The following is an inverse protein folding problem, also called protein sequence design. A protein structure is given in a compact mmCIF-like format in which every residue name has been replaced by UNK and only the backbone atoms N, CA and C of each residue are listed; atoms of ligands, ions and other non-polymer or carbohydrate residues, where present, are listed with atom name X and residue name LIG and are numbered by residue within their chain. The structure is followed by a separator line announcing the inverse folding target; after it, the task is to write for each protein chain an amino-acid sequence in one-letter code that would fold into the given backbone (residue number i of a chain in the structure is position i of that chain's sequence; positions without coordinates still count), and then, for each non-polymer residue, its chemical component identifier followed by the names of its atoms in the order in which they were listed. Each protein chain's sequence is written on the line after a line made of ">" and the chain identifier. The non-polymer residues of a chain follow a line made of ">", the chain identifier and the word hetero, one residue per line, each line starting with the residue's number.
data_IF_587940679309
#
_entry.id   IF_587940679309
#
_cell.length_a   1.000
_cell.length_b   1.000
_cell.length_c   1.000
_cell.angle_alpha   90.00
_cell.angle_beta   90.00
_cell.angle_gamma   90.00
#
_symmetry.space_group_name_H-M   'P 1'
#
loop_
_entity.id
_entity.type
_entity.pdbx_description
1 polymer ?
#
# COMPACT_ATOMS: atom_id res chain seq x y z
N UNK A 1 23.95 6.98 20.75
CA UNK A 1 23.34 8.35 20.55
C UNK A 1 21.70 8.39 20.98
N UNK A 2 20.66 8.96 21.60
CA UNK A 2 19.61 8.14 21.78
C UNK A 2 18.95 9.24 21.20
N UNK A 3 19.22 9.38 19.80
CA UNK A 3 18.40 10.64 19.12
C UNK A 3 17.51 9.50 17.52
N UNK A 4 16.29 9.38 17.71
CA UNK A 4 14.98 9.13 16.66
C UNK A 4 16.26 9.19 15.70
N UNK A 5 16.07 8.30 14.55
CA UNK A 5 16.59 7.96 13.31
C UNK A 5 15.20 7.28 12.55
N UNK A 6 15.23 7.73 11.44
CA UNK A 6 14.95 7.40 10.05
C UNK A 6 15.39 5.77 9.55
N UNK A 7 14.72 4.69 10.12
CA UNK A 7 15.13 3.50 9.48
C UNK A 7 15.66 3.47 7.97
N UNK A 8 14.67 4.11 7.61
CA UNK A 8 15.10 3.69 5.46
C UNK A 8 15.96 4.40 5.36
N UNK A 9 16.81 5.55 5.64
CA UNK A 9 18.14 5.99 5.76
C UNK A 9 19.36 5.98 6.36
N UNK A 10 19.38 5.59 7.22
CA UNK A 10 19.94 5.21 8.54
C UNK A 10 21.15 3.64 8.07
N UNK A 11 22.55 4.22 7.53
CA UNK A 11 23.09 3.12 7.62
C UNK A 11 23.01 2.31 8.89
N UNK A 12 23.37 1.30 8.59
CA UNK A 12 23.62 -0.19 9.56
C UNK A 12 25.07 -0.17 9.75
N UNK A 13 25.40 -0.38 11.28
CA UNK A 13 26.90 -0.23 11.28
C UNK A 13 27.39 -1.71 12.28
N UNK A 14 28.37 -2.30 12.72
CA UNK A 14 28.25 -3.37 13.65
C UNK A 14 28.42 -3.08 14.80
N UNK A 15 27.74 -3.78 15.78
CA UNK A 15 27.67 -3.47 16.85
C UNK A 15 26.47 -2.36 17.40
N UNK A 16 25.83 -1.98 16.45
CA UNK A 16 24.48 -1.22 16.56
C UNK A 16 23.66 -1.30 17.26
N UNK A 17 23.13 -0.45 18.49
CA UNK A 17 22.07 -1.31 19.18
C UNK A 17 20.95 -0.70 18.69
N UNK A 18 19.58 -1.18 18.37
CA UNK A 18 18.31 -0.15 18.53
C UNK A 18 17.55 -0.41 19.27
N UNK A 19 16.60 0.74 19.51
CA UNK A 19 15.45 0.39 20.40
C UNK A 19 13.84 0.29 19.30
N UNK A 20 13.35 -0.10 19.42
CA UNK A 20 11.93 0.19 18.36
C UNK A 20 10.64 0.23 19.37
N UNK A 21 11.15 -0.29 20.83
CA UNK A 21 9.69 -0.12 21.65
C UNK A 21 9.82 0.36 22.63
N UNK A 22 10.82 1.83 22.28
CA UNK A 22 10.62 2.76 23.46
C UNK A 22 9.13 3.78 23.23
N UNK A 23 8.83 4.32 24.79
CA UNK A 23 7.45 5.27 24.30
C UNK A 23 7.27 6.57 23.11
N UNK A 24 8.41 7.21 23.09
CA UNK A 24 8.48 7.91 21.86
C UNK A 24 8.08 7.36 20.58
N UNK A 25 9.35 5.78 20.25
CA UNK A 25 8.94 5.35 18.63
C UNK A 25 7.35 5.19 19.09
N UNK A 26 7.12 4.46 20.47
CA UNK A 26 5.10 4.15 19.91
C UNK A 26 4.30 5.13 19.74
N UNK A 27 4.83 6.50 20.49
CA UNK A 27 3.94 7.76 20.55
C UNK A 27 4.07 7.91 18.75
N UNK A 28 5.17 8.01 18.46
CA UNK A 28 5.32 8.31 16.71
C UNK A 28 4.57 7.68 15.83
N UNK A 29 4.83 6.07 15.79
CA UNK A 29 3.99 5.57 15.00
C UNK A 29 2.74 5.65 15.09
N UNK A 30 1.88 5.82 16.53
CA UNK A 30 0.80 5.90 16.75
C UNK A 30 0.14 7.08 15.84
N UNK A 31 0.60 8.34 15.97
CA UNK A 31 0.55 9.31 15.25
C UNK A 31 0.44 9.17 13.83
N UNK A 32 1.59 8.84 13.07
CA UNK A 32 1.88 8.20 11.98
C UNK A 32 0.57 7.52 11.58
N UNK A 33 -0.17 6.76 11.99
CA UNK A 33 -1.38 6.12 11.34
C UNK A 33 -2.64 6.96 11.87
N UNK A 34 -2.89 7.48 12.74
CA UNK A 34 -3.49 8.73 12.74
C UNK A 34 -4.05 9.35 12.05
N UNK A 35 -2.71 9.78 11.08
CA UNK A 35 -2.41 10.99 10.20
C UNK A 35 -3.28 10.30 9.18
N UNK A 36 -2.80 8.87 8.55
CA UNK A 36 -3.72 8.44 7.98
C UNK A 36 -5.21 8.25 7.56
N UNK A 37 -5.76 7.34 8.61
CA UNK A 37 -6.95 7.79 9.02
C UNK A 37 -7.70 9.16 8.74
N UNK A 38 -6.65 10.41 9.20
CA UNK A 38 -6.83 11.75 9.13
C UNK A 38 -7.10 12.33 7.49
N UNK A 39 -6.61 12.03 7.11
CA UNK A 39 -5.88 12.40 5.52
C UNK A 39 -7.15 11.77 4.52
N UNK A 40 -7.61 10.19 4.97
CA UNK A 40 -7.88 9.59 3.83
C UNK A 40 -9.01 8.95 4.33
N UNK A 41 -10.55 9.13 3.06
CA UNK A 41 -11.68 8.63 3.65
C UNK A 41 -11.37 6.90 4.03
N UNK A 42 -10.98 6.76 4.82
CA UNK A 42 -11.07 4.98 5.66
C UNK A 42 -12.66 4.73 6.47
N UNK A 43 -13.61 4.95 5.53
CA UNK A 43 -15.14 3.72 5.68
C UNK A 43 -15.00 2.77 5.71
N UNK A 44 -14.07 2.13 6.68
CA UNK A 44 -13.74 0.72 6.98
C UNK A 44 -14.83 -0.38 7.04
N UNK A 45 -16.37 0.60 7.42
CA UNK A 45 -17.41 -0.58 7.31
C UNK A 45 -18.31 -0.73 6.19
N UNK A 46 -17.62 0.06 4.89
CA UNK A 46 -17.99 -0.43 3.68
C UNK A 46 -16.60 -0.48 2.91
N UNK A 47 -15.68 -0.91 3.37
CA UNK A 47 -14.70 -1.19 2.62
C UNK A 47 -14.41 -3.07 2.47
N UNK A 48 -14.00 -3.24 1.18
CA UNK A 48 -14.18 -4.76 0.77
C UNK A 48 -12.86 -5.26 1.27
N UNK A 49 -12.05 -4.67 1.86
CA UNK A 49 -10.61 -4.97 2.60
C UNK A 49 -11.14 -5.14 4.56
N UNK A 50 -12.34 -4.78 4.93
CA UNK A 50 -12.63 -5.22 6.36
C UNK A 50 -12.07 -6.30 6.81
N UNK A 51 -11.58 -6.03 7.52
CA UNK A 51 -11.03 -7.61 8.76
C UNK A 51 -9.53 -8.21 7.90
N UNK A 52 -9.21 -7.46 6.57
CA UNK A 52 -8.40 -8.00 6.28
C UNK A 52 -6.96 -6.77 5.54
N UNK A 53 -6.99 -6.31 6.38
CA UNK A 53 -6.49 -4.66 6.20
C UNK A 53 -5.54 -4.66 6.73
N UNK A 54 -4.18 -4.05 6.29
CA UNK A 54 -2.57 -4.46 7.15
C UNK A 54 -2.53 -2.63 8.01
N UNK A 55 -3.18 -1.53 7.45
CA UNK A 55 -3.58 -0.34 8.39
C UNK A 55 -4.94 -0.83 9.55
N UNK A 56 -5.70 -1.66 9.58
CA UNK A 56 -6.53 -2.11 10.65
C UNK A 56 -5.73 -2.81 11.75
N UNK A 57 -4.66 -3.94 11.18
CA UNK A 57 -3.91 -4.61 11.83
C UNK A 57 -2.94 -3.40 12.50
N UNK A 58 -2.12 -2.70 11.74
CA UNK A 58 -1.33 -1.44 12.74
C UNK A 58 -1.80 -0.51 13.39
N UNK A 59 -2.91 -0.23 13.36
CA UNK A 59 -4.08 0.67 14.45
C UNK A 59 -4.06 -0.28 15.48
N UNK A 60 -4.43 -1.29 15.37
CA UNK A 60 -4.67 -2.36 16.80
C UNK A 60 -3.15 -2.45 17.54
N UNK A 61 -2.37 -2.59 16.95
CA UNK A 61 -0.65 -3.29 17.21
C UNK A 61 -0.57 -1.88 17.84
N UNK A 62 -0.40 -0.65 17.36
CA UNK A 62 0.21 0.74 17.91
C UNK A 62 -0.94 1.15 19.45
N UNK A 63 -2.56 0.68 19.53
CA UNK A 63 -3.09 1.11 20.40
C UNK A 63 -3.99 2.17 20.33
N UNK A 64 -4.15 2.32 18.60
CA UNK A 64 -4.66 3.62 18.14
C UNK A 64 -6.43 3.11 18.37
N UNK A 65 -7.65 3.88 19.00
CA UNK A 65 -8.86 3.78 19.25
C UNK A 65 -9.32 4.71 17.95
N UNK A 66 -8.76 6.14 18.22
CA UNK A 66 -9.57 7.47 17.48
C UNK A 66 -8.22 8.02 17.03
N UNK A 67 -8.54 9.14 16.11
CA UNK A 67 -8.11 10.06 15.69
C UNK A 67 -7.56 11.46 16.54
N UNK A 68 -6.64 11.85 16.83
CA UNK A 68 -6.64 13.16 17.85
C UNK A 68 -6.78 14.66 16.76
N UNK A 69 -6.47 14.25 15.42
CA UNK A 69 -6.18 15.04 14.47
C UNK A 69 -7.21 15.18 13.77
N UNK A 70 -8.13 16.29 13.09
CA UNK A 70 -9.32 16.80 12.50
C UNK A 70 -9.12 15.90 11.30
N UNK A 71 -10.25 15.42 10.97
CA UNK A 71 -10.05 14.65 9.47
C UNK A 71 -10.29 15.90 8.60
N UNK A 72 -9.60 15.88 7.07
CA UNK A 72 -9.68 16.27 6.36
C UNK A 72 -10.77 16.98 4.86
N UNK A 73 -11.35 15.81 5.00
CA UNK A 73 -12.16 15.14 3.80
C UNK A 73 -11.66 15.36 2.66
N UNK A 74 -10.41 14.85 2.39
CA UNK A 74 -10.09 14.99 0.75
C UNK A 74 -10.71 14.53 0.07
N UNK A 75 -10.96 15.65 -1.22
CA UNK A 75 -12.05 15.55 -2.76
C UNK A 75 -10.89 14.39 -3.21
N UNK A 76 -11.26 13.05 -3.09
CA UNK A 76 -10.51 12.03 -3.98
C UNK A 76 -11.23 11.41 -5.10
N UNK A 77 -10.23 10.39 -6.27
CA UNK A 77 -11.22 10.09 -6.98
C UNK A 77 -10.90 8.79 -6.82
N UNK A 78 -12.29 7.90 -7.39
CA UNK A 78 -11.78 6.29 -7.70
C UNK A 78 -11.70 6.08 -8.90
N UNK A 79 -11.06 5.81 -9.51
CA UNK A 79 -10.74 4.94 -10.82
C UNK A 79 -10.67 3.54 -11.00
N UNK A 80 -12.15 3.40 -11.86
CA UNK A 80 -12.92 1.81 -11.93
C UNK A 80 -12.95 1.67 -13.82
N UNK A 81 -12.03 2.54 -14.63
CA UNK A 81 -11.70 2.57 -16.09
C UNK A 81 -11.07 1.11 -16.16
N UNK A 82 -10.48 0.17 -15.37
CA UNK A 82 -9.61 -0.84 -15.92
C UNK A 82 -11.01 -1.73 -15.72
N UNK A 83 -11.41 -2.73 -16.77
CA UNK A 83 -12.03 -4.06 -16.57
C UNK A 83 -12.34 -5.52 -16.15
N UNK A 84 -11.20 -5.28 -14.75
CA UNK A 84 -11.13 -6.11 -13.89
C UNK A 84 -10.52 -5.84 -12.40
N UNK A 85 -9.98 -4.00 -12.38
CA UNK A 85 -9.30 -3.85 -11.27
C UNK A 85 -10.28 -2.56 -10.69
N UNK A 86 -10.35 -1.82 -9.52
CA UNK A 86 -10.31 -0.44 -9.42
C UNK A 86 -9.26 -0.16 -8.62
N UNK A 87 -8.87 1.48 -8.92
CA UNK A 87 -8.30 2.01 -7.73
C UNK A 87 -8.84 3.23 -7.00
N UNK A 88 -9.57 2.98 -5.38
CA UNK A 88 -10.27 3.83 -4.65
C UNK A 88 -8.99 5.09 -4.08
N UNK A 89 -8.59 5.52 -4.59
CA UNK A 89 -7.45 6.59 -3.57
C UNK A 89 -7.89 7.38 -2.10
N UNK A 90 -8.97 7.06 -1.71
CA UNK A 90 -9.54 7.23 -0.82
C UNK A 90 -8.95 6.39 0.01
N UNK A 91 -8.38 5.33 -0.09
CA UNK A 91 -7.94 4.55 0.44
C UNK A 91 -6.37 4.16 0.84
N UNK A 92 -6.06 5.02 -0.32
CA UNK A 92 -4.63 5.43 -0.51
C UNK A 92 -3.59 5.58 0.51
N UNK A 93 -3.18 5.03 1.18
CA UNK A 93 -1.77 5.56 2.22
C UNK A 93 -0.50 6.01 1.50
N UNK A 94 -0.14 5.96 0.13
CA UNK A 94 0.77 6.23 -0.55
C UNK A 94 2.45 5.49 -0.23
N UNK A 95 2.00 3.89 0.24
CA UNK A 95 3.07 3.10 0.13
C UNK A 95 3.75 2.32 -0.73
N UNK A 96 3.32 3.11 -2.06
CA UNK A 96 4.26 2.46 -3.37
C UNK A 96 4.75 1.17 -3.24
N UNK A 97 3.99 0.17 -3.08
CA UNK A 97 4.07 -1.24 -3.36
C UNK A 97 3.77 -1.78 -4.54
N UNK A 98 2.57 -1.09 -5.03
CA UNK A 98 2.35 -1.13 -6.16
C UNK A 98 2.90 -0.59 -7.25
N UNK A 99 3.25 0.81 -6.97
CA UNK A 99 4.44 1.18 -7.82
C UNK A 99 5.60 -0.11 -7.93
N UNK A 100 6.70 -0.44 -6.97
CA UNK A 100 7.79 -1.27 -7.19
C UNK A 100 7.65 -2.68 -7.77
N UNK A 101 6.43 -3.18 -7.36
CA UNK A 101 6.05 -4.29 -7.61
C UNK A 101 5.42 -4.24 -9.18
N UNK A 102 4.88 -3.60 -9.66
CA UNK A 102 4.68 -3.17 -11.40
C UNK A 102 6.11 -2.63 -11.78
N UNK A 103 6.75 -2.20 -11.63
CA UNK A 103 8.48 -2.39 -11.81
C UNK A 103 9.16 -2.64 -11.94
N UNK A 104 9.41 -3.43 -10.73
CA UNK A 104 10.62 -4.49 -10.39
C UNK A 104 10.25 -5.63 -10.24
N UNK A 105 9.47 -5.89 -10.73
CA UNK A 105 8.59 -7.60 -10.53
C UNK A 105 7.99 -7.61 -12.36
N UNK A 106 6.85 -7.08 -12.34
CA UNK A 106 6.48 -7.26 -13.83
C UNK A 106 7.00 -6.43 -15.08
N UNK A 107 7.85 -5.66 -14.80
CA UNK A 107 8.30 -4.62 -15.55
C UNK A 107 7.02 -4.14 -16.73
N UNK A 108 6.09 -3.57 -16.01
CA UNK A 108 5.41 -2.77 -16.93
C UNK A 108 5.11 -1.31 -16.91
N UNK A 109 6.05 -0.78 -15.41
CA UNK A 109 5.86 0.72 -15.31
C UNK A 109 4.68 1.30 -15.15
N UNK A 110 3.53 0.78 -15.11
CA UNK A 110 2.42 1.47 -15.00
C UNK A 110 2.00 2.77 -13.98
N UNK A 111 2.58 1.94 -12.94
CA UNK A 111 2.50 3.09 -11.57
C UNK A 111 3.55 3.79 -11.37
N UNK A 112 3.25 5.11 -10.51
CA UNK A 112 4.16 6.32 -10.41
C UNK A 112 3.71 6.92 -9.13
N UNK A 113 4.34 7.97 -8.73
CA UNK A 113 3.55 8.57 -8.02
C UNK A 113 3.77 10.43 -8.32
N UNK A 114 2.60 10.69 -8.76
CA UNK A 114 2.95 12.35 -8.59
C UNK A 114 2.41 13.01 -7.92
N UNK A 115 2.71 14.15 -7.87
CA UNK A 115 2.48 15.71 -7.00
C UNK A 115 3.75 15.76 -5.86
N UNK A 116 3.69 16.21 -4.93
CA UNK A 116 4.24 16.71 -3.46
C UNK A 116 3.27 16.71 -2.48
N UNK A 117 3.72 16.50 -1.37
CA UNK A 117 2.81 16.68 0.05
C UNK A 117 1.30 16.28 0.04
N UNK A 118 0.63 16.96 0.26
CA UNK A 118 -0.60 16.75 0.57
C UNK A 118 -1.31 16.38 -0.83
N UNK A 119 -0.57 16.47 -2.07
CA UNK A 119 -1.40 16.54 -3.07
C UNK A 119 -0.81 14.73 -3.91
N UNK A 120 -0.12 14.79 -2.90
CA UNK A 120 0.76 13.26 -3.37
C UNK A 120 -0.28 12.18 -3.89
N UNK A 121 0.03 11.35 -4.85
CA UNK A 121 -0.93 10.60 -5.37
C UNK A 121 -0.25 9.66 -6.79
N UNK A 122 -0.82 8.21 -6.29
CA UNK A 122 -0.62 6.88 -7.53
C UNK A 122 -1.42 7.86 -8.61
N UNK A 123 -0.72 7.04 -9.82
CA UNK A 123 -1.33 7.80 -11.42
C UNK A 123 -0.45 6.31 -12.09
N UNK A 124 -1.52 6.31 -12.59
CA UNK A 124 -1.58 5.21 -13.85
C UNK A 124 -1.05 5.97 -14.97
N UNK A 125 0.19 5.57 -15.87
CA UNK A 125 0.77 5.97 -17.14
C UNK A 125 1.42 7.74 -16.73
N UNK A 126 0.90 8.21 -17.67
CA UNK A 126 0.90 9.83 -17.38
C UNK A 126 -0.15 10.76 -16.89
N UNK A 127 -0.64 9.88 -15.60
CA UNK A 127 -2.10 10.24 -14.93
C UNK A 127 -3.22 10.46 -15.85
N UNK A 128 -3.72 9.11 -16.94
CA UNK A 128 -4.78 8.58 -17.60
C UNK A 128 -5.20 7.69 -16.52
N UNK A 129 -6.96 7.57 -17.09
CA UNK A 129 -7.57 6.33 -16.82
C UNK A 129 -6.46 4.79 -16.45
N UNK A 130 -6.76 3.99 -15.71
CA UNK A 130 -6.16 2.89 -15.94
C UNK A 130 -6.34 1.89 -16.98
N UNK A 131 -8.15 2.12 -17.05
CA UNK A 131 -7.96 1.12 -17.97
C UNK A 131 -7.60 1.35 -19.86
N UNK A 132 -6.85 2.32 -20.02
CA UNK A 132 -6.60 3.22 -20.93
C UNK A 132 -4.91 3.06 -21.14
N UNK A 133 -4.48 2.28 -20.16
CA UNK A 133 -2.73 2.54 -20.25
C UNK A 133 -2.64 1.10 -20.85
N UNK A 134 -1.98 1.45 -22.01
CA UNK A 134 -2.01 0.29 -22.93
C UNK A 134 -0.57 -0.84 -22.30
N UNK A 135 0.58 -0.45 -21.26
CA UNK A 135 1.59 -1.19 -20.85
C UNK A 135 0.84 -2.09 -19.08
N UNK A 136 -0.13 -2.27 -19.22
CA UNK A 136 -0.45 -2.76 -18.36
C UNK A 136 -1.27 -4.04 -18.48
N UNK A 137 -0.52 -5.17 -17.98
CA UNK A 137 -0.73 -6.58 -18.17
C UNK A 137 -1.81 -7.45 -17.70
N UNK A 138 -2.74 -6.35 -17.38
CA UNK A 138 -4.03 -7.18 -16.60
C UNK A 138 -3.35 -8.27 -15.00
N UNK A 139 -2.34 -8.17 -14.74
CA UNK A 139 -1.77 -9.07 -13.63
C UNK A 139 -2.00 -9.15 -12.53
N UNK A 140 -2.69 -8.11 -11.69
CA UNK A 140 -3.09 -8.14 -10.80
C UNK A 140 -2.37 -8.03 -9.75
N UNK A 141 -0.42 -8.20 -9.94
CA UNK A 141 0.27 -8.00 -8.81
C UNK A 141 0.02 -7.06 -7.65
N UNK A 142 -0.36 -5.57 -8.15
CA UNK A 142 -0.61 -4.20 -7.76
C UNK A 142 -1.82 -4.67 -6.34
N UNK A 143 -2.70 -5.22 -6.93
CA UNK A 143 -3.94 -5.35 -5.69
C UNK A 143 -3.14 -6.33 -5.48
N UNK A 144 -3.11 -7.38 -5.59
CA UNK A 144 -1.93 -8.57 -4.69
C UNK A 144 -1.28 -7.87 -3.30
N UNK A 145 -0.66 -6.89 -3.64
CA UNK A 145 0.45 -6.54 -2.12
C UNK A 145 -0.31 -5.30 -2.14
N UNK A 146 -1.41 -4.61 -2.70
CA UNK A 146 -2.03 -3.51 -1.39
C UNK A 146 -2.19 -3.78 -0.40
N UNK A 147 -1.87 -2.86 0.45
CA UNK A 147 -1.73 -3.17 2.37
C UNK A 147 -3.49 -2.72 2.52
N UNK A 148 -4.13 -1.67 1.79
CA UNK A 148 -5.45 -1.68 2.18
C UNK A 148 -6.50 -1.64 1.17
N UNK A 149 -7.85 -1.34 1.26
CA UNK A 149 -8.70 -1.89 -0.10
C UNK A 149 -8.60 -0.78 -1.06
N UNK A 150 -7.49 0.18 -1.32
CA UNK A 150 -7.21 0.96 -2.52
C UNK A 150 -7.34 0.11 -4.09
N UNK A 151 -6.50 -0.65 -3.94
CA UNK A 151 -6.37 -1.57 -5.10
C UNK A 151 -7.31 -2.50 -4.79
N UNK A 152 -8.60 -3.00 -5.67
CA UNK A 152 -9.35 -4.35 -5.63
C UNK A 152 -9.85 -4.44 -6.47
N UNK A 153 -9.71 -6.26 -6.94
CA UNK A 153 -10.81 -6.73 -8.24
C UNK A 153 -12.56 -6.66 -7.86
N UNK A 154 -12.55 -5.79 -9.01
CA UNK A 154 -14.29 -5.67 -9.13
C UNK A 154 -15.74 -6.84 -8.61
N UNK A 155 -14.68 -7.83 -8.71
CA UNK A 155 -15.45 -9.08 -8.22
C UNK A 155 -15.63 -9.35 -6.88
N UNK A 156 -14.58 -9.09 -6.19
CA UNK A 156 -14.08 -9.25 -4.70
C UNK A 156 -15.43 -8.75 -3.82
N UNK A 157 -16.03 -9.94 -2.98
CA UNK A 157 -17.17 -9.21 -2.06
C UNK A 157 -15.85 -9.51 -0.60
N UNK A 158 -16.18 -8.41 0.33
CA UNK A 158 -15.77 -8.62 1.57
C UNK A 158 -15.42 -9.79 2.25
N UNK A 159 -16.05 -11.30 1.96
CA UNK A 159 -16.03 -12.76 2.49
C UNK A 159 -15.17 -13.50 1.21
N UNK A 160 -14.55 -12.69 0.58
CA UNK A 160 -13.69 -13.29 -1.06
C UNK A 160 -12.24 -13.04 -0.72
N UNK A 161 -11.95 -12.05 -0.26
CA UNK A 161 -10.98 -11.17 -0.36
C UNK A 161 -9.84 -11.90 1.31
N UNK A 162 -9.56 -12.84 0.83
CA UNK A 162 -8.47 -13.66 1.37
C UNK A 162 -7.32 -12.87 2.23
N UNK A 163 -6.58 -13.36 3.33
CA UNK A 163 -5.58 -12.03 3.66
C UNK A 163 -4.61 -13.00 2.88
N UNK A 164 -3.77 -11.84 2.02
CA UNK A 164 -2.50 -12.50 1.30
C UNK A 164 -1.56 -11.87 2.24
N UNK A 165 -1.64 -12.38 3.42
CA UNK A 165 -0.33 -12.41 4.53
C UNK A 165 1.05 -12.81 3.91
N UNK A 166 0.98 -13.95 3.05
CA UNK A 166 2.07 -15.10 2.45
C UNK A 166 2.67 -14.13 1.56
N UNK A 167 2.40 -13.18 0.63
CA UNK A 167 2.56 -12.56 -0.81
C UNK A 167 3.90 -11.47 -0.83
N UNK A 168 3.90 -11.04 0.38
CA UNK A 168 4.86 -10.04 0.74
C UNK A 168 6.05 -11.00 0.69
N UNK A 169 5.76 -12.28 1.21
CA UNK A 169 6.84 -13.29 1.73
C UNK A 169 6.82 -13.85 0.12
N UNK A 170 6.19 -14.16 -0.63
CA UNK A 170 6.49 -15.00 -1.95
C UNK A 170 7.08 -13.86 -2.62
N UNK A 171 6.85 -12.49 -3.16
CA UNK A 171 7.29 -11.14 -3.56
C UNK A 171 9.13 -11.12 -3.16
N UNK A 172 9.24 -11.38 -1.90
CA UNK A 172 10.68 -11.42 -1.52
C UNK A 172 11.10 -12.43 -2.04
N UNK A 173 10.96 -13.56 -1.76
CA UNK A 173 11.70 -15.03 -2.49
C UNK A 173 11.72 -14.58 -3.58
N UNK A 174 10.84 -14.41 -4.15
CA UNK A 174 10.86 -14.29 -6.22
C UNK A 174 12.26 -13.30 -6.34
N UNK A 175 12.15 -12.33 -5.55
CA UNK A 175 13.35 -10.97 -5.42
C UNK A 175 14.73 -11.94 -5.28
N UNK A 176 14.61 -12.58 -4.31
CA UNK A 176 15.73 -12.57 -3.73
C UNK A 176 16.67 -14.27 -4.76
N UNK A 177 15.55 -14.87 -5.17
CA UNK A 177 15.32 -15.73 -6.77
C UNK A 177 15.75 -15.34 -7.80
N UNK A 178 15.88 -13.94 -7.94
CA UNK A 178 15.78 -13.71 -9.22
C UNK A 178 14.57 -14.44 -10.74
N UNK A 179 13.49 -14.76 -10.09
CA UNK A 179 12.39 -15.58 -10.67
C UNK A 179 10.91 -14.45 -11.11
N UNK A 180 11.55 -13.26 -10.76
CA UNK A 180 9.70 -12.57 -11.29
C UNK A 180 10.06 -12.56 -12.32
N UNK A 181 10.16 -13.28 -13.61
CA UNK A 181 10.11 -12.71 -15.31
C UNK A 181 9.16 -14.21 -15.60
N UNK A 182 9.08 -15.09 -14.72
CA UNK A 182 8.48 -16.76 -14.98
C UNK A 182 7.61 -16.86 -14.46
N UNK A 183 6.30 -16.39 -13.97
CA UNK A 183 4.95 -16.56 -13.63
C UNK A 183 4.32 -16.18 -14.37
N UNK A 184 4.06 -15.75 -15.73
CA UNK A 184 2.72 -15.72 -16.76
C UNK A 184 2.88 -16.71 -17.62
N UNK A 185 3.48 -17.93 -17.42
CA UNK A 185 3.36 -19.21 -18.99
C UNK A 185 2.89 -19.97 -17.86
N UNK A 186 2.68 -20.22 -16.54
CA UNK A 186 2.02 -21.49 -15.78
C UNK A 186 0.68 -21.74 -15.98
N UNK A 187 -0.24 -21.19 -16.71
CA UNK A 187 -2.01 -21.26 -17.01
C UNK A 187 -1.94 -20.70 -18.59
N UNK A 188 -1.98 -21.82 -19.02
CA UNK A 188 -1.98 -21.95 -20.52
C UNK A 188 -3.31 -23.24 -20.77
#
# INVERSE_FOLDING_TARGET
>A
SNKLQPACTTPATEGMAVCTTSDTVQQFRRMAVELFFAEGNHVCAFCVANGNCELQDVAVQVGMDHSRFPYQYPARQVDASHPQFTLDHHRCILCTRCVRVCDEIEGAHVWDVANRGSHCTIVAGLDQPWGEVEACTSCGKCVDVCPTGALVRKADSTAEKQPHRDRPELLRTAREQHQWHNQGEANG
#
